data_IF_011770031717
#
_entry.id   IF_011770031717
#
_cell.length_a   1.000
_cell.length_b   1.000
_cell.length_c   1.000
_cell.angle_alpha   90.00
_cell.angle_beta   90.00
_cell.angle_gamma   90.00
#
_symmetry.space_group_name_H-M   'P 1'
#
loop_
_entity.id
_entity.type
_entity.pdbx_description
1 polymer ?
#
# COMPACT_ATOMS: atom_id res chain seq x y z
N UNK A 1 -23.87 -55.16 -12.29
CA UNK A 1 -23.00 -53.83 -12.48
C UNK A 1 -23.48 -53.40 -11.96
N UNK A 2 -22.85 -52.69 -10.73
CA UNK A 2 -23.86 -50.74 -10.89
C UNK A 2 -22.30 -50.48 -9.92
N UNK A 3 -21.52 -49.79 -10.56
CA UNK A 3 -19.98 -49.16 -9.56
C UNK A 3 -19.77 -47.51 -11.00
N UNK A 4 -20.68 -46.75 -11.03
CA UNK A 4 -20.34 -45.42 -11.67
C UNK A 4 -21.16 -44.38 -11.34
N UNK A 5 -21.55 -44.07 -10.20
CA UNK A 5 -22.46 -43.12 -9.75
C UNK A 5 -22.06 -42.14 -8.98
N UNK A 6 -20.66 -42.61 -8.26
CA UNK A 6 -19.98 -41.53 -6.70
C UNK A 6 -19.06 -40.69 -7.28
N UNK A 7 -18.58 -40.59 -8.66
CA UNK A 7 -17.39 -39.47 -9.18
C UNK A 7 -18.08 -38.29 -9.00
N UNK A 8 -19.20 -38.34 -9.59
CA UNK A 8 -19.70 -37.16 -9.98
C UNK A 8 -19.87 -35.98 -9.27
N UNK A 9 -20.21 -35.97 -7.56
CA UNK A 9 -20.69 -35.35 -6.69
C UNK A 9 -19.21 -34.73 -6.21
N UNK A 10 -18.09 -35.36 -6.49
CA UNK A 10 -16.78 -35.36 -5.90
C UNK A 10 -16.00 -33.68 -6.48
N UNK A 11 -17.02 -33.11 -7.98
CA UNK A 11 -16.42 -32.39 -8.66
C UNK A 11 -17.00 -30.76 -8.21
N UNK A 12 -18.52 -30.72 -7.92
CA UNK A 12 -19.13 -30.05 -7.25
C UNK A 12 -18.83 -28.64 -6.41
N UNK A 13 -17.53 -29.19 -5.60
CA UNK A 13 -16.78 -28.20 -4.59
C UNK A 13 -15.67 -27.63 -4.47
N UNK A 14 -15.05 -27.09 -5.91
CA UNK A 14 -13.86 -27.10 -5.79
C UNK A 14 -13.74 -25.76 -6.29
N UNK A 15 -14.94 -24.81 -6.08
CA UNK A 15 -14.92 -23.41 -6.25
C UNK A 15 -14.19 -22.61 -5.09
N UNK A 16 -12.91 -22.74 -4.78
CA UNK A 16 -12.46 -21.80 -3.35
C UNK A 16 -11.91 -20.56 -4.42
N UNK A 17 -12.70 -19.56 -3.74
CA UNK A 17 -12.69 -18.41 -4.18
C UNK A 17 -11.98 -17.72 -3.22
N UNK A 18 -10.52 -17.61 -3.51
CA UNK A 18 -9.49 -17.18 -2.32
C UNK A 18 -10.15 -15.70 -1.85
N UNK A 19 -10.08 -15.98 -0.38
CA UNK A 19 -11.02 -14.44 -0.28
C UNK A 19 -9.32 -13.38 -0.01
N UNK A 20 -9.26 -12.34 -0.20
CA UNK A 20 -8.27 -11.60 0.17
C UNK A 20 -7.84 -11.42 1.48
N UNK A 21 -6.26 -11.96 1.77
CA UNK A 21 -6.07 -11.58 3.52
C UNK A 21 -6.72 -10.27 4.22
N UNK A 22 -6.70 -9.50 3.34
CA UNK A 22 -6.88 -8.41 4.12
C UNK A 22 -7.81 -6.90 2.99
N UNK A 23 -8.95 -6.49 3.82
CA UNK A 23 -9.21 -5.53 2.93
C UNK A 23 -9.14 -4.23 3.69
N UNK A 24 -8.77 -3.13 3.11
CA UNK A 24 -8.75 -1.71 3.11
C UNK A 24 -10.05 -1.28 3.33
N UNK A 25 -10.08 -0.68 4.54
CA UNK A 25 -11.67 0.11 4.97
C UNK A 25 -11.09 1.30 4.65
N UNK A 26 -10.36 2.41 5.32
CA UNK A 26 -10.25 3.93 4.58
C UNK A 26 -7.99 4.00 4.14
N UNK A 27 -8.12 5.02 3.42
CA UNK A 27 -6.87 5.24 2.79
C UNK A 27 -6.91 6.48 2.62
N UNK A 28 -6.01 7.50 3.08
CA UNK A 28 -5.62 8.56 3.12
C UNK A 28 -3.76 8.87 2.45
N UNK A 29 -3.41 9.06 1.24
CA UNK A 29 -2.64 9.47 0.60
C UNK A 29 -2.25 11.02 0.72
N UNK A 30 -1.34 11.01 1.04
CA UNK A 30 -0.19 12.78 1.16
C UNK A 30 0.88 12.69 0.82
N UNK A 31 1.20 13.49 -0.75
CA UNK A 31 2.13 13.74 -1.62
C UNK A 31 3.02 15.23 -1.18
N UNK A 32 3.96 15.18 -0.80
CA UNK A 32 4.73 16.80 -0.64
C UNK A 32 6.12 16.46 -1.95
N UNK A 33 6.19 17.40 -2.73
CA UNK A 33 7.15 18.05 -3.76
C UNK A 33 7.94 18.82 -2.92
N UNK A 34 9.04 18.22 -2.85
CA UNK A 34 10.06 19.26 -2.23
C UNK A 34 10.87 20.21 -2.73
N UNK A 35 12.05 21.04 -2.15
CA UNK A 35 12.56 21.95 -2.92
C UNK A 35 13.55 21.70 -3.99
N UNK A 36 13.59 20.30 -3.35
CA UNK A 36 15.23 19.81 -3.79
C UNK A 36 14.80 18.67 -4.51
N UNK A 37 13.27 18.40 -5.01
CA UNK A 37 12.98 17.93 -6.36
C UNK A 37 12.99 16.70 -5.62
N UNK A 38 12.90 15.79 -4.22
CA UNK A 38 12.18 14.70 -3.48
C UNK A 38 10.74 14.89 -3.58
N UNK A 39 10.28 13.80 -3.75
CA UNK A 39 8.70 13.29 -3.46
C UNK A 39 9.01 12.62 -2.30
N UNK A 40 8.08 12.98 -1.09
CA UNK A 40 7.59 12.00 0.00
C UNK A 40 6.47 11.96 0.07
N UNK A 41 5.96 10.81 -0.22
CA UNK A 41 4.67 9.72 0.33
C UNK A 41 4.36 9.25 1.41
N UNK A 42 3.06 10.05 1.85
CA UNK A 42 2.84 9.67 3.49
C UNK A 42 1.04 8.72 2.76
N UNK A 43 1.24 7.39 3.22
CA UNK A 43 0.02 6.98 3.68
C UNK A 43 -0.28 6.27 4.78
N UNK A 44 -1.47 6.72 5.03
CA UNK A 44 -2.77 5.91 6.18
C UNK A 44 -3.43 5.21 5.85
N UNK A 45 -3.64 4.24 6.06
CA UNK A 45 -4.52 3.01 5.42
C UNK A 45 -4.78 1.99 6.99
N UNK A 46 -6.39 2.31 7.24
CA UNK A 46 -6.55 0.91 8.14
C UNK A 46 -7.07 0.02 7.22
N UNK A 47 -6.90 -1.23 7.58
CA UNK A 47 -7.02 -2.40 7.10
C UNK A 47 -7.80 -3.59 7.93
N UNK A 48 -8.80 -4.08 7.83
CA UNK A 48 -9.14 -5.06 8.40
C UNK A 48 -8.14 -6.49 8.06
N UNK A 49 -8.17 -7.15 9.20
CA UNK A 49 -7.76 -9.01 8.44
C UNK A 49 -9.12 -10.01 8.32
N UNK A 50 -8.47 -10.45 7.01
CA UNK A 50 -9.76 -11.73 6.82
C UNK A 50 -9.44 -12.94 6.99
N UNK A 51 -8.52 -13.28 6.83
CA UNK A 51 -7.77 -14.29 7.17
C UNK A 51 -6.59 -14.42 8.36
N UNK A 52 -7.02 -15.29 9.65
CA UNK A 52 -5.45 -15.03 10.32
C UNK A 52 -4.60 -16.27 10.71
N UNK A 53 -3.86 -16.32 11.39
CA UNK A 53 -2.88 -15.44 11.98
C UNK A 53 -2.18 -14.69 11.13
N UNK A 54 -2.11 -13.37 10.45
CA UNK A 54 -0.73 -12.91 9.38
C UNK A 54 0.04 -11.83 10.34
N UNK A 55 1.44 -12.49 9.95
CA UNK A 55 2.91 -11.04 10.67
C UNK A 55 3.05 -10.22 10.02
N UNK A 56 1.97 -9.25 8.86
CA UNK A 56 2.48 -8.46 8.33
C UNK A 56 1.99 -8.23 6.66
N UNK A 57 1.98 -7.50 6.04
CA UNK A 57 1.13 -6.79 5.10
C UNK A 57 2.39 -6.75 3.60
N UNK A 58 2.24 -7.11 2.54
CA UNK A 58 3.13 -6.15 1.40
C UNK A 58 2.19 -5.13 0.91
N UNK A 59 3.08 -4.16 0.58
CA UNK A 59 2.46 -3.00 -0.20
C UNK A 59 3.27 -3.46 -1.87
N UNK A 60 2.81 -2.56 -2.73
CA UNK A 60 3.25 -3.00 -4.34
C UNK A 60 3.12 -1.47 -4.27
N UNK A 61 4.82 -1.18 -3.94
CA UNK A 61 5.56 0.20 -4.34
C UNK A 61 6.39 0.14 -5.05
N UNK A 62 6.74 0.62 -6.20
CA UNK A 62 8.05 0.77 -7.07
C UNK A 62 9.02 0.92 -6.32
N UNK A 63 10.16 -0.18 -6.05
CA UNK A 63 10.95 0.21 -4.46
C UNK A 63 11.88 0.63 -5.41
N UNK A 64 12.46 0.42 -6.95
CA UNK A 64 13.65 0.72 -7.39
C UNK A 64 13.91 2.42 -7.15
N UNK A 65 13.13 3.21 -7.29
CA UNK A 65 13.43 4.51 -6.98
C UNK A 65 13.06 5.25 -5.43
N UNK A 66 12.99 4.34 -5.00
CA UNK A 66 12.19 4.40 -3.56
C UNK A 66 14.43 4.98 -2.44
N UNK A 67 14.40 6.20 -2.11
CA UNK A 67 15.54 6.58 -1.33
C UNK A 67 15.56 5.93 0.12
N UNK A 68 14.33 6.38 0.90
CA UNK A 68 14.03 6.23 2.05
C UNK A 68 12.52 5.80 2.27
N UNK A 69 12.16 4.76 3.44
CA UNK A 69 10.93 4.51 3.86
C UNK A 69 10.96 3.95 5.22
N UNK A 70 9.48 4.47 5.95
CA UNK A 70 9.25 3.83 7.04
C UNK A 70 8.07 3.65 7.57
N UNK A 71 7.65 2.61 8.42
CA UNK A 71 6.16 2.54 8.42
C UNK A 71 6.21 2.10 10.16
N UNK A 72 5.00 3.12 10.65
CA UNK A 72 4.39 2.48 11.90
C UNK A 72 2.90 2.97 12.33
N UNK A 73 2.46 1.45 13.19
CA UNK A 73 1.14 1.28 13.54
C UNK A 73 1.13 2.08 15.11
N UNK A 74 0.03 2.67 15.28
CA UNK A 74 -0.37 3.25 16.20
C UNK A 74 0.78 4.53 16.94
N UNK A 75 1.56 5.10 15.64
CA UNK A 75 3.34 5.78 16.54
C UNK A 75 3.96 5.39 16.64
N UNK A 76 3.87 3.68 17.13
CA UNK A 76 5.45 2.99 16.84
C UNK A 76 5.76 2.10 15.62
N UNK A 77 7.33 2.72 15.46
CA UNK A 77 7.86 1.98 14.24
C UNK A 77 7.82 0.86 14.48
N UNK A 78 7.60 0.35 12.95
CA UNK A 78 7.41 -0.91 12.11
C UNK A 78 8.74 -1.37 11.80
N UNK A 79 9.13 -2.98 11.70
CA UNK A 79 9.89 -3.20 10.90
C UNK A 79 9.40 -3.21 9.18
N UNK A 80 10.36 -2.58 8.62
CA UNK A 80 9.86 -2.97 7.29
C UNK A 80 11.30 -3.74 5.92
N UNK A 81 10.74 -4.59 5.03
CA UNK A 81 11.56 -5.24 4.79
C UNK A 81 11.20 -5.00 2.75
N UNK A 82 12.52 -4.56 2.10
CA UNK A 82 12.25 -4.14 0.82
C UNK A 82 12.43 -5.69 0.13
N UNK A 83 11.30 -5.57 -0.80
CA UNK A 83 11.73 -6.38 -1.78
C UNK A 83 11.68 -6.09 -3.58
N UNK A 84 11.89 -6.64 -4.56
CA UNK A 84 12.20 -6.36 -5.69
C UNK A 84 10.88 -5.18 -6.01
N UNK A 85 9.95 -5.45 -5.82
CA UNK A 85 8.48 -4.85 -6.44
C UNK A 85 7.24 -4.07 -5.19
N UNK A 86 7.88 -4.74 -3.97
CA UNK A 86 7.18 -4.63 -2.78
C UNK A 86 7.65 -3.96 -1.46
N UNK A 87 7.08 -3.46 -0.34
CA UNK A 87 7.36 -3.43 0.42
C UNK A 87 6.81 -4.47 1.60
N UNK A 88 7.45 -5.05 2.96
CA UNK A 88 7.12 -5.66 3.40
C UNK A 88 6.76 -4.98 4.84
N UNK A 89 5.57 -5.01 5.54
CA UNK A 89 5.39 -4.42 6.64
C UNK A 89 4.99 -5.34 7.98
N UNK A 90 5.78 -5.58 9.02
CA UNK A 90 5.75 -6.46 9.79
C UNK A 90 5.02 -5.81 11.12
N UNK A 91 3.97 -6.38 11.34
CA UNK A 91 3.15 -5.94 12.63
C UNK A 91 3.90 -5.76 13.93
N UNK A 92 3.50 -5.56 14.56
CA UNK A 92 3.97 -5.37 15.96
C UNK A 92 3.21 -6.34 16.71
N UNK A 93 2.22 -7.23 16.66
CA UNK A 93 1.65 -8.31 17.13
C UNK A 93 1.02 -9.06 15.70
N UNK A 94 0.53 -10.39 15.98
CA UNK A 94 0.09 -11.37 14.80
C UNK A 94 -1.49 -10.37 14.65
N UNK A 95 -1.59 -10.42 13.63
CA UNK A 95 -2.96 -9.74 13.53
C UNK A 95 -4.28 -11.03 13.27
N UNK A 96 -5.46 -11.05 14.28
CA UNK A 96 -6.42 -12.56 13.80
C UNK A 96 -7.18 -12.05 13.08
N UNK A 97 -8.26 -12.68 12.31
CA UNK A 97 -9.14 -12.91 11.32
C UNK A 97 -9.90 -11.85 12.46
N UNK A 98 -10.70 -10.48 11.64
CA UNK A 98 -11.27 -9.54 12.29
C UNK A 98 -10.83 -8.84 12.75
N UNK A 99 -9.58 -8.32 12.85
CA UNK A 99 -8.50 -6.92 13.55
C UNK A 99 -8.29 -6.17 12.75
N UNK A 100 -8.43 -4.92 12.86
CA UNK A 100 -8.50 -3.59 12.42
C UNK A 100 -7.05 -3.34 12.89
N UNK A 101 -6.20 -2.40 11.89
CA UNK A 101 -4.59 -2.12 11.66
C UNK A 101 -4.56 -1.11 11.20
N UNK A 102 -4.20 -0.31 11.90
CA UNK A 102 -4.36 1.24 11.51
C UNK A 102 -2.64 1.13 11.05
N UNK A 103 -2.13 1.62 9.97
CA UNK A 103 -0.67 1.61 9.40
C UNK A 103 -0.72 3.06 9.07
N UNK A 104 0.60 3.85 9.03
CA UNK A 104 1.25 4.77 8.30
C UNK A 104 2.88 4.42 7.66
N UNK A 105 2.81 4.41 6.24
CA UNK A 105 3.93 4.56 5.65
C UNK A 105 4.34 5.45 5.04
N UNK A 106 5.68 5.93 5.36
CA UNK A 106 6.31 7.00 4.49
C UNK A 106 7.39 6.18 3.34
N UNK A 107 7.46 6.93 2.17
CA UNK A 107 8.56 6.33 1.57
C UNK A 107 8.63 8.13 0.58
N UNK A 108 9.84 8.27 -0.11
CA UNK A 108 10.51 9.09 -0.44
C UNK A 108 11.18 8.85 -1.94
N UNK A 109 10.82 9.45 -3.05
CA UNK A 109 11.32 9.20 -4.22
C UNK A 109 12.37 10.23 -4.76
N UNK A 110 14.06 9.95 -4.87
CA UNK A 110 15.03 11.11 -5.36
C UNK A 110 14.84 10.90 -7.40
N UNK A 111 14.82 12.15 -7.63
CA UNK A 111 15.00 12.07 -9.26
C UNK A 111 16.66 11.92 -9.56
N UNK A 112 17.27 11.10 -9.49
CA UNK A 112 18.87 10.55 -9.45
C UNK A 112 18.97 11.03 -10.97
N UNK A 113 19.20 12.06 -11.83
CA UNK A 113 19.70 12.54 -12.86
C UNK A 113 19.03 14.18 -13.78
N UNK A 114 18.50 14.83 -12.81
CA UNK A 114 17.99 15.57 -12.88
C UNK A 114 19.72 17.14 -12.61
N UNK A 115 20.40 17.08 -13.79
CA UNK A 115 21.06 18.62 -13.76
C UNK A 115 20.22 19.82 -13.79
N UNK A 116 20.52 20.39 -12.16
CA UNK A 116 20.03 21.65 -12.27
C UNK A 116 20.58 23.02 -12.19
N UNK A 117 20.12 24.24 -13.51
CA UNK A 117 21.24 25.11 -13.91
C UNK A 117 21.03 26.08 -12.42
N UNK A 118 22.04 26.26 -12.58
CA UNK A 118 22.61 27.21 -11.35
C UNK A 118 22.07 28.49 -11.14
N UNK A 119 21.09 28.68 -11.28
CA UNK A 119 20.46 30.06 -11.15
C UNK A 119 19.02 30.24 -9.85
N UNK A 120 19.60 29.95 -8.60
CA UNK A 120 18.14 30.69 -7.71
C UNK A 120 18.00 31.82 -7.85
N UNK A 121 17.03 32.39 -7.94
CA UNK A 121 16.20 33.47 -6.93
C UNK A 121 14.76 32.55 -5.93
N UNK A 122 14.97 32.82 -4.95
CA UNK A 122 13.92 32.09 -3.52
C UNK A 122 12.68 33.23 -4.09
N UNK A 123 11.81 31.89 -4.26
CA UNK A 123 10.58 32.61 -3.42
C UNK A 123 10.13 31.73 -2.77
N UNK A 124 10.03 31.54 -1.47
CA UNK A 124 9.16 31.51 -0.57
C UNK A 124 7.51 31.47 -0.94
N UNK A 125 7.01 30.27 -1.01
CA UNK A 125 5.78 29.90 -1.00
C UNK A 125 5.72 28.71 -0.08
N UNK A 126 4.85 29.18 0.74
CA UNK A 126 3.98 27.92 1.81
C UNK A 126 3.30 26.76 1.36
N UNK A 127 3.56 25.43 1.73
CA UNK A 127 3.13 24.11 1.07
C UNK A 127 2.06 24.47 1.05
N UNK A 128 2.00 24.08 -0.73
CA UNK A 128 0.13 23.92 -0.69
C UNK A 128 -0.15 22.17 -0.49
N UNK A 129 -0.73 22.36 0.72
CA UNK A 129 -1.70 21.01 0.98
C UNK A 129 -2.72 20.73 0.14
N UNK A 130 -2.39 19.19 -0.97
CA UNK A 130 -3.48 19.08 -1.79
C UNK A 130 -4.46 17.71 -1.11
N UNK A 131 -5.18 18.42 -0.82
CA UNK A 131 -6.43 17.42 0.04
C UNK A 131 -7.17 16.74 -1.23
N UNK A 132 -6.56 15.54 -1.52
CA UNK A 132 -7.67 14.78 -2.38
C UNK A 132 -8.92 14.30 -2.10
N UNK A 133 -9.65 15.22 -2.34
CA UNK A 133 -11.08 14.27 -1.66
C UNK A 133 -11.94 13.61 -2.93
N UNK A 134 -11.60 12.02 -2.46
CA UNK A 134 -12.30 11.46 -3.65
C UNK A 134 -13.67 11.39 -4.05
N UNK A 135 -13.88 11.74 -4.51
CA UNK A 135 -15.68 11.71 -5.07
C UNK A 135 -15.65 10.24 -5.98
N UNK A 136 -16.18 9.41 -5.58
CA UNK A 136 -17.28 8.36 -6.42
C UNK A 136 -17.44 8.73 -8.12
N UNK A 137 -17.03 8.61 -9.11
CA UNK A 137 -17.72 8.05 -10.08
C UNK A 137 -17.26 7.60 -11.13
N UNK A 138 -16.87 6.53 -12.16
CA UNK A 138 -16.73 6.41 -13.34
C UNK A 138 -15.40 6.62 -14.30
N UNK A 139 -14.68 5.84 -13.91
CA UNK A 139 -13.41 5.41 -15.57
C UNK A 139 -14.61 5.77 -16.50
N UNK A 140 -14.35 6.27 -17.91
CA UNK A 140 -14.22 6.04 -19.10
C UNK A 140 -13.66 6.23 -19.68
N UNK A 141 -13.13 5.52 -20.02
CA UNK A 141 -11.70 5.77 -21.73
C UNK A 141 -12.09 6.89 -22.42
N UNK A 142 -11.20 7.69 -23.02
CA UNK A 142 -11.43 8.38 -23.93
C UNK A 142 -9.86 8.52 -24.37
N UNK A 143 -10.13 7.87 -26.17
CA UNK A 143 -8.62 7.51 -26.73
C UNK A 143 -7.73 8.75 -27.29
#
# INVERSE_FOLDING_TARGET
>A
MKKSVIILFFLLFSSVQAQPEFVVQEETVEATINSDATVDILYHFTIKTTEGPQRGIYLSIPTGSISNYAASQSGQSLKVERERYRLKIWFSKKAQSGDITELELSHSYCQKGAAFPKWIHPLQQKPREWRMEKHSSTLRELI
#
